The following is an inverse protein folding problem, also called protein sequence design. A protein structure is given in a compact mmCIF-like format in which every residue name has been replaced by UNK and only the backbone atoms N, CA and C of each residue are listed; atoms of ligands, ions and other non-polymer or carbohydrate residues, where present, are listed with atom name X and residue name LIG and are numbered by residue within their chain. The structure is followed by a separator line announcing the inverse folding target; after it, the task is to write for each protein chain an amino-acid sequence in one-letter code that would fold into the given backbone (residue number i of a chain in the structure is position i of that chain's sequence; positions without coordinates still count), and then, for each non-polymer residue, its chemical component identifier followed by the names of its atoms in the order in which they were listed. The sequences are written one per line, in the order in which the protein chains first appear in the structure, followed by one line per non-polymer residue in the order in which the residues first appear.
data_IF_859875992286
#
_entry.id   IF_859875992286
#
_cell.length_a   1.000
_cell.length_b   1.000
_cell.length_c   1.000
_cell.angle_alpha   90.00
_cell.angle_beta   90.00
_cell.angle_gamma   90.00
#
_symmetry.space_group_name_H-M   'P 1'
#
loop_
_entity.id
_entity.type
_entity.pdbx_description
1 polymer ?
#
# COMPACT_ATOMS: atom_id res chain seq x y z
N UNK A 1 -6.69 2.40 0.83
CA UNK A 1 -7.23 3.46 -0.23
C UNK A 1 -8.12 2.58 -1.30
N UNK A 2 -8.77 3.64 -2.15
CA UNK A 2 -9.61 3.53 -3.11
C UNK A 2 -9.37 2.84 -4.37
N UNK A 3 -8.19 2.31 -4.45
CA UNK A 3 -7.68 1.43 -5.75
C UNK A 3 -7.22 2.47 -6.82
N UNK A 4 -6.90 3.46 -6.81
CA UNK A 4 -6.46 4.14 -7.91
C UNK A 4 -5.31 3.50 -8.75
N UNK A 5 -4.08 2.88 -7.66
CA UNK A 5 -3.10 2.02 -7.89
C UNK A 5 -3.56 1.09 -9.08
N UNK A 6 -4.50 0.42 -8.71
CA UNK A 6 -4.79 -1.00 -9.39
C UNK A 6 -5.68 -0.66 -10.15
N UNK A 7 -6.51 0.21 -10.34
CA UNK A 7 -7.21 0.95 -11.80
C UNK A 7 -6.28 1.54 -12.41
N UNK A 8 -5.37 2.14 -12.39
CA UNK A 8 -4.36 2.61 -13.72
C UNK A 8 -3.26 1.44 -13.57
N UNK A 9 -2.98 0.34 -12.58
CA UNK A 9 -2.35 -0.59 -13.45
C UNK A 9 -2.92 -1.60 -14.32
N UNK A 10 -3.95 -1.58 -14.07
CA UNK A 10 -5.20 -2.71 -14.85
C UNK A 10 -5.20 -2.11 -16.36
N UNK A 11 -5.24 -0.73 -16.51
CA UNK A 11 -5.46 0.20 -17.75
C UNK A 11 -3.89 0.20 -18.37
N UNK A 12 -2.87 0.20 -17.70
CA UNK A 12 -1.46 0.07 -18.49
C UNK A 12 -1.29 -1.47 -18.99
N UNK A 13 -1.66 -2.31 -18.34
CA UNK A 13 -1.79 -3.42 -18.39
C UNK A 13 -2.37 -4.03 -19.81
N UNK A 14 -3.62 -4.02 -19.80
CA UNK A 14 -4.73 -3.85 -20.45
C UNK A 14 -3.64 -3.23 -22.10
N UNK A 15 -3.40 -1.92 -21.75
CA UNK A 15 -2.58 -1.01 -22.95
C UNK A 15 -1.43 -2.10 -23.70
N UNK A 16 -0.58 -2.45 -22.60
CA UNK A 16 0.34 -3.37 -23.47
C UNK A 16 -0.47 -4.85 -23.63
N UNK A 17 -1.33 -5.32 -23.28
CA UNK A 17 -1.34 -6.57 -23.50
C UNK A 17 -2.46 -6.25 -25.24
N UNK A 18 -2.79 -5.30 -25.43
CA UNK A 18 -3.33 -5.06 -26.92
C UNK A 18 -2.19 -4.38 -27.67
N UNK A 19 -0.78 -4.18 -27.10
CA UNK A 19 0.31 -3.96 -27.89
C UNK A 19 0.97 -5.01 -28.40
N UNK A 20 1.18 -6.30 -27.14
CA UNK A 20 1.53 -7.57 -27.55
C UNK A 20 0.47 -8.54 -28.44
N UNK A 21 -0.83 -8.36 -28.44
CA UNK A 21 -1.84 -8.99 -29.29
C UNK A 21 -1.52 -8.40 -30.98
N UNK A 22 -1.19 -7.08 -31.27
CA UNK A 22 -1.47 -6.72 -32.16
C UNK A 22 0.19 -6.96 -32.87
N UNK A 23 1.43 -7.32 -32.39
CA UNK A 23 2.55 -7.78 -32.87
C UNK A 23 2.51 -8.83 -32.69
N UNK A 24 1.68 -10.16 -32.57
CA UNK A 24 1.46 -11.42 -32.55
C UNK A 24 0.51 -11.32 -33.70
N UNK A 25 -0.39 -10.66 -34.18
CA UNK A 25 -1.53 -10.87 -35.35
C UNK A 25 -0.17 -10.33 -36.32
N UNK A 26 0.57 -9.62 -36.59
CA UNK A 26 1.21 -8.87 -37.64
C UNK A 26 2.65 -9.86 -37.76
N UNK A 27 2.93 -11.11 -36.79
CA UNK A 27 3.55 -12.06 -37.09
C UNK A 27 2.93 -13.49 -37.72
N UNK A 28 1.81 -13.06 -37.78
CA UNK A 28 0.68 -14.06 -38.48
C UNK A 28 0.73 -15.59 -37.14
N UNK A 29 0.57 -15.11 -36.28
CA UNK A 29 0.06 -15.75 -34.90
C UNK A 29 -1.46 -15.42 -34.58
N UNK A 30 -2.63 -16.54 -34.69
CA UNK A 30 -3.82 -16.22 -34.70
C UNK A 30 -4.03 -15.77 -33.11
N UNK A 31 -4.73 -14.81 -32.94
CA UNK A 31 -5.07 -13.87 -31.49
C UNK A 31 -6.34 -14.71 -31.07
N UNK A 32 -6.79 -15.83 -31.77
CA UNK A 32 -7.61 -16.24 -30.93
C UNK A 32 -6.86 -17.27 -29.91
N UNK A 33 -5.94 -17.66 -30.13
CA UNK A 33 -5.02 -18.97 -29.45
C UNK A 33 -4.88 -18.26 -27.61
N UNK A 34 -4.19 -17.09 -27.72
CA UNK A 34 -4.56 -16.39 -26.15
C UNK A 34 -5.52 -15.57 -25.53
N UNK A 35 -6.87 -16.08 -26.38
CA UNK A 35 -8.24 -15.65 -25.40
C UNK A 35 -8.41 -16.77 -24.86
N UNK A 36 -8.29 -18.04 -25.57
CA UNK A 36 -8.65 -19.59 -25.18
C UNK A 36 -7.64 -20.05 -24.22
N UNK A 37 -6.37 -19.33 -24.18
CA UNK A 37 -5.42 -20.01 -23.57
C UNK A 37 -5.30 -19.45 -21.84
N UNK A 38 -6.26 -18.01 -21.72
CA UNK A 38 -6.49 -18.00 -20.65
C UNK A 38 -5.28 -16.85 -20.27
N UNK A 39 -4.71 -16.08 -21.05
CA UNK A 39 -3.46 -15.13 -20.70
C UNK A 39 -3.85 -14.09 -21.05
N UNK A 40 -5.10 -13.41 -20.62
CA UNK A 40 -5.55 -12.37 -20.34
C UNK A 40 -5.31 -11.41 -19.52
N UNK A 41 -5.18 -10.20 -19.08
CA UNK A 41 -5.10 -9.52 -17.81
C UNK A 41 -6.69 -9.42 -17.60
N UNK A 42 -6.66 -9.46 -16.03
CA UNK A 42 -8.19 -9.29 -15.81
C UNK A 42 -7.86 -8.86 -14.29
N UNK A 43 -9.37 -8.45 -13.45
CA UNK A 43 -9.05 -7.92 -12.50
C UNK A 43 -8.82 -8.93 -11.01
N UNK A 44 -8.75 -10.29 -11.34
CA UNK A 44 -8.07 -11.23 -10.13
C UNK A 44 -7.21 -11.51 -10.11
N UNK A 45 -6.11 -10.84 -10.73
CA UNK A 45 -4.92 -10.74 -10.91
C UNK A 45 -4.21 -9.67 -9.99
N UNK A 46 -5.47 -8.62 -9.66
CA UNK A 46 -5.07 -7.76 -8.98
C UNK A 46 -5.52 -8.07 -7.23
N UNK A 47 -4.69 -7.98 -6.25
CA UNK A 47 -4.79 -8.27 -5.54
C UNK A 47 -4.04 -7.39 -4.37
N UNK A 48 -4.79 -7.01 -3.38
CA UNK A 48 -4.29 -5.77 -2.31
C UNK A 48 -4.88 -5.97 -0.92
N UNK A 49 -3.97 -5.43 0.18
CA UNK A 49 -4.04 -5.22 1.42
C UNK A 49 -4.31 -3.94 2.03
N UNK A 50 -5.78 -4.08 2.64
CA UNK A 50 -6.48 -2.51 2.94
C UNK A 50 -7.03 -2.47 4.30
N UNK A 51 -6.41 -2.53 5.58
CA UNK A 51 -6.87 -2.04 6.91
C UNK A 51 -8.41 -1.52 6.76
N UNK A 52 -8.57 -0.59 6.28
CA UNK A 52 -10.51 0.18 6.03
C UNK A 52 -11.09 -0.75 5.61
N UNK A 53 -12.15 -1.17 6.23
CA UNK A 53 -12.91 -2.18 5.19
C UNK A 53 -13.94 -1.22 3.89
N UNK A 54 -14.07 -0.44 4.65
CA UNK A 54 -14.96 0.67 3.46
C UNK A 54 -13.98 0.92 2.29
N UNK A 55 -13.06 1.16 2.50
CA UNK A 55 -11.91 1.61 1.41
C UNK A 55 -11.31 -0.06 0.04
N UNK A 56 -11.45 -0.86 1.02
CA UNK A 56 -11.24 -2.02 0.25
C UNK A 56 -12.39 -2.10 -0.43
N UNK A 57 -13.67 -2.66 -0.26
CA UNK A 57 -14.58 -2.62 -0.93
C UNK A 57 -14.79 -1.55 -2.08
N UNK A 58 -14.15 -0.17 -1.96
CA UNK A 58 -14.29 0.94 -2.55
C UNK A 58 -13.29 0.52 -3.82
N UNK A 59 -12.17 -0.04 -3.66
CA UNK A 59 -11.23 -0.58 -4.44
C UNK A 59 -11.52 -1.95 -5.30
N UNK A 60 -11.90 -2.56 -4.82
CA UNK A 60 -12.66 -3.67 -5.65
C UNK A 60 -13.01 -2.94 -6.64
N UNK A 61 -14.39 -2.53 -6.19
CA UNK A 61 -15.49 -1.84 -7.06
C UNK A 61 -14.83 -1.14 -8.19
N UNK A 62 -13.73 -0.06 -7.88
CA UNK A 62 -13.33 0.85 -8.92
C UNK A 62 -12.38 0.26 -9.71
N UNK A 63 -11.68 -1.27 -9.48
CA UNK A 63 -11.03 -1.98 -10.17
C UNK A 63 -12.14 -2.73 -11.34
N UNK A 64 -13.11 -3.33 -10.59
CA UNK A 64 -14.16 -3.86 -11.62
C UNK A 64 -14.62 -2.49 -12.62
N UNK A 65 -15.34 -1.65 -12.27
CA UNK A 65 -15.47 -0.37 -12.96
C UNK A 65 -14.52 -0.23 -14.09
N UNK A 66 -13.51 -0.08 -13.69
CA UNK A 66 -12.12 0.15 -14.76
C UNK A 66 -11.98 -0.86 -16.05
N UNK A 67 -12.67 -2.47 -15.22
CA UNK A 67 -12.48 -3.74 -16.32
C UNK A 67 -13.85 -3.30 -17.59
N UNK A 68 -14.77 -2.83 -16.55
CA UNK A 68 -15.73 -2.63 -17.23
C UNK A 68 -15.61 -1.12 -18.86
N UNK A 69 -15.39 -0.38 -18.07
CA UNK A 69 -15.21 0.70 -18.97
C UNK A 69 -13.98 0.07 -19.91
N UNK A 70 -13.05 -0.37 -19.88
CA UNK A 70 -11.89 -0.62 -20.80
C UNK A 70 -12.65 -1.58 -21.85
N UNK A 71 -13.59 -2.86 -21.39
CA UNK A 71 -14.05 -3.89 -21.84
C UNK A 71 -15.27 -3.31 -23.12
N UNK A 72 -15.93 -2.49 -22.68
CA UNK A 72 -16.71 -1.68 -23.83
C UNK A 72 -16.23 -0.69 -24.72
N UNK A 73 -15.35 -0.14 -24.16
CA UNK A 73 -14.37 0.83 -24.99
C UNK A 73 -13.90 -0.22 -25.88
N UNK A 74 -13.71 -1.51 -25.56
CA UNK A 74 -12.56 -2.37 -27.02
C UNK A 74 -14.05 -3.60 -27.68
N UNK A 75 -14.46 -3.55 -27.37
CA UNK A 75 -15.89 -4.78 -27.40
C UNK A 75 -17.06 -3.97 -27.94
N UNK A 76 -17.06 -3.09 -27.44
CA UNK A 76 -18.35 -2.62 -27.93
C UNK A 76 -19.54 -3.15 -26.95
N UNK A 77 -21.16 -3.25 -27.51
CA UNK A 77 -21.80 -4.25 -26.39
C UNK A 77 -22.00 -5.16 -26.13
N UNK A 78 -20.60 -6.03 -26.57
CA UNK A 78 -20.95 -7.04 -26.31
C UNK A 78 -20.46 -7.83 -24.76
N UNK A 79 -21.05 -8.16 -24.59
CA UNK A 79 -21.08 -8.52 -22.80
C UNK A 79 -19.83 -9.19 -22.22
N UNK A 80 -19.35 -8.87 -21.21
CA UNK A 80 -17.85 -9.28 -20.41
C UNK A 80 -18.44 -11.06 -20.37
N UNK A 81 -17.09 -12.00 -20.42
CA UNK A 81 -17.47 -13.55 -20.61
C UNK A 81 -17.84 -13.83 -18.82
N UNK A 82 -17.87 -13.13 -18.00
CA UNK A 82 -18.12 -13.31 -16.43
C UNK A 82 -18.87 -11.95 -15.83
N UNK A 83 -19.84 -12.60 -15.04
CA UNK A 83 -20.77 -11.66 -14.18
C UNK A 83 -20.24 -11.10 -12.94
N UNK A 84 -20.22 -9.33 -13.09
CA UNK A 84 -19.09 -8.62 -12.17
C UNK A 84 -19.92 -9.02 -10.85
N UNK A 85 -20.46 -9.58 -10.61
CA UNK A 85 -21.40 -9.46 -8.85
C UNK A 85 -20.97 -10.95 -8.42
N UNK A 86 -19.54 -11.36 -8.37
CA UNK A 86 -19.12 -12.24 -7.67
C UNK A 86 -18.34 -11.55 -6.98
N UNK A 87 -18.41 -11.99 -5.85
CA UNK A 87 -17.09 -11.21 -4.31
C UNK A 87 -15.92 -12.19 -4.58
N UNK A 88 -14.98 -11.40 -5.30
CA UNK A 88 -13.91 -12.12 -5.49
C UNK A 88 -12.40 -12.19 -4.31
N UNK A 89 -12.70 -11.72 -3.56
CA UNK A 89 -12.00 -11.43 -1.85
C UNK A 89 -10.20 -11.06 -2.33
N UNK A 90 -10.49 -10.61 -4.05
CA UNK A 90 -9.10 -10.03 -3.99
C UNK A 90 -8.09 -9.03 -3.64
N UNK A 91 -9.29 -8.12 -3.11
CA UNK A 91 -9.11 -6.70 -1.84
C UNK A 91 -8.71 -7.47 0.07
N UNK A 92 -7.69 -7.92 0.57
CA UNK A 92 -8.44 -8.57 2.17
C UNK A 92 -8.32 -7.32 3.02
N UNK A 93 -9.74 -7.20 3.55
CA UNK A 93 -9.05 -6.67 5.05
C UNK A 93 -8.91 -7.05 5.67
N UNK A 94 -6.94 -6.15 5.93
CA UNK A 94 -6.07 -6.46 7.19
C UNK A 94 -5.27 -5.63 7.05
N UNK A 95 -4.19 -5.91 8.14
CA UNK A 95 -3.49 -4.80 8.24
C UNK A 95 -1.79 -5.61 7.34
N UNK A 96 -1.39 -5.14 6.74
CA UNK A 96 -0.21 -4.96 5.74
C UNK A 96 0.91 -5.36 6.63
N UNK A 97 1.47 -5.05 7.62
CA UNK A 97 2.41 -5.68 8.47
C UNK A 97 2.46 -6.31 9.49
N UNK A 98 1.10 -6.45 10.47
CA UNK A 98 1.01 -7.53 11.49
C UNK A 98 0.09 -8.11 11.37
N UNK A 99 0.18 -9.47 11.77
CA UNK A 99 -1.08 -9.97 12.16
C UNK A 99 -0.99 -10.65 13.80
N UNK A 100 -2.25 -10.32 14.16
CA UNK A 100 -1.68 -10.70 15.48
C UNK A 100 -3.69 -11.79 16.19
N UNK A 101 -3.30 -12.16 17.54
CA UNK A 101 -4.39 -13.09 17.66
C UNK A 101 -5.97 -11.92 18.24
N UNK A 102 -5.70 -11.03 18.53
CA UNK A 102 -6.77 -10.03 19.33
C UNK A 102 -6.19 -8.77 19.37
N UNK A 103 -6.99 -7.94 19.67
CA UNK A 103 -6.80 -6.67 20.85
C UNK A 103 -7.41 -6.50 21.60
N UNK A 104 -6.72 -5.94 22.58
CA UNK A 104 -7.34 -5.95 24.35
C UNK A 104 -7.30 -4.50 24.36
N UNK A 105 -8.16 -3.65 24.70
CA UNK A 105 -7.99 -2.38 25.99
C UNK A 105 -6.43 -2.40 26.82
N UNK A 106 -6.00 -2.00 26.87
CA UNK A 106 -4.73 -1.32 27.88
C UNK A 106 -5.69 -1.07 28.62
N UNK A 107 -5.84 -1.21 30.37
CA UNK A 107 -6.45 -1.16 30.87
C UNK A 107 -5.69 -0.05 32.39
N UNK A 108 -5.48 0.15 33.58
CA UNK A 108 -5.51 0.90 34.49
C UNK A 108 -5.26 -0.16 36.00
N UNK A 109 -5.05 0.08 36.85
CA UNK A 109 -4.71 -0.95 37.92
C UNK A 109 -6.02 -0.50 38.69
N UNK A 110 -7.25 -0.44 38.04
CA UNK A 110 -8.39 -0.46 38.77
C UNK A 110 -9.07 -0.99 37.49
N UNK A 111 -8.46 -2.23 36.50
CA UNK A 111 -9.64 -2.42 35.19
C UNK A 111 -10.21 -1.53 34.51
N UNK A 112 -10.04 -0.22 34.41
CA UNK A 112 -10.46 0.68 33.69
C UNK A 112 -9.74 0.72 32.15
N UNK A 113 -10.42 0.74 31.39
CA UNK A 113 -9.98 1.43 30.12
C UNK A 113 -8.61 2.89 30.03
N UNK A 114 -7.62 2.65 29.65
CA UNK A 114 -6.60 3.79 29.36
C UNK A 114 -7.09 4.17 28.02
N UNK A 115 -7.41 5.91 27.84
CA UNK A 115 -7.81 6.45 26.61
C UNK A 115 -6.39 7.20 26.48
N UNK A 116 -6.38 7.54 25.04
CA UNK A 116 -5.56 8.94 24.59
C UNK A 116 -6.01 9.65 23.48
N UNK A 117 -5.92 10.59 23.34
CA UNK A 117 -6.40 11.82 22.18
C UNK A 117 -6.49 11.11 20.84
N UNK A 118 -7.26 11.05 20.13
CA UNK A 118 -7.11 10.26 18.93
C UNK A 118 -5.99 10.30 17.50
N UNK A 119 -5.71 11.60 17.91
CA UNK A 119 -4.45 12.31 17.11
C UNK A 119 -4.57 13.26 15.46
N UNK A 120 -6.08 13.24 15.66
CA UNK A 120 -6.48 13.99 14.53
C UNK A 120 -7.86 14.84 14.78
N UNK A 121 -8.18 15.30 16.17
CA UNK A 121 -9.00 15.78 16.28
C UNK A 121 -8.79 16.91 16.72
N UNK A 122 -9.08 17.95 16.41
CA UNK A 122 -8.66 19.29 16.60
C UNK A 122 -9.82 20.15 17.10
N UNK A 123 -9.50 21.70 18.13
CA UNK A 123 -10.97 22.56 18.14
C UNK A 123 -10.06 23.86 17.96
N UNK A 124 -10.65 25.00 18.16
CA UNK A 124 -10.09 26.24 18.11
C UNK A 124 -10.06 26.77 19.62
N UNK A 125 -8.57 27.45 20.21
CA UNK A 125 -8.11 27.71 21.31
C UNK A 125 -8.92 28.91 21.21
N UNK A 126 -9.48 28.99 22.17
CA UNK A 126 -10.08 29.93 23.12
C UNK A 126 -9.55 30.93 23.63
N UNK A 127 -8.45 31.08 23.16
CA UNK A 127 -7.37 32.54 23.66
C UNK A 127 -6.42 32.69 22.47
N UNK A 128 -6.32 31.73 21.54
CA UNK A 128 -5.10 32.41 20.78
C UNK A 128 -5.63 31.81 19.45
N UNK A 129 -6.77 31.10 19.27
CA UNK A 129 -7.52 31.11 18.13
C UNK A 129 -6.80 30.12 17.10
N UNK A 130 -5.82 29.66 17.43
CA UNK A 130 -5.36 28.46 17.21
C UNK A 130 -5.59 26.91 17.03
N UNK A 131 -5.44 25.90 16.27
CA UNK A 131 -6.10 24.81 15.93
C UNK A 131 -5.27 24.01 17.39
N UNK A 132 -5.79 23.50 18.42
CA UNK A 132 -5.61 22.45 19.70
C UNK A 132 -5.67 21.85 19.30
N UNK A 133 -5.10 20.10 19.90
CA UNK A 133 -5.85 19.04 19.94
C UNK A 133 -6.85 19.05 21.01
N UNK A 134 -8.37 18.36 20.42
CA UNK A 134 -9.08 18.61 21.26
C UNK A 134 -9.10 17.61 22.37
N UNK A 135 -8.76 17.34 22.96
CA UNK A 135 -9.00 16.63 24.81
C UNK A 135 -10.22 15.46 24.99
N UNK A 136 -11.20 16.27 24.37
CA UNK A 136 -12.71 15.16 24.45
C UNK A 136 -12.65 14.15 23.38
N UNK A 137 -11.94 14.28 22.10
CA UNK A 137 -11.38 13.15 21.33
C UNK A 137 -10.91 12.05 21.84
N UNK A 138 -11.28 11.53 22.79
CA UNK A 138 -10.82 10.24 23.09
C UNK A 138 -10.82 9.01 22.73
N UNK A 139 -9.89 7.90 22.43
CA UNK A 139 -9.92 6.77 22.28
C UNK A 139 -9.15 5.95 22.63
N UNK A 140 -9.46 4.48 23.22
CA UNK A 140 -8.87 3.74 24.06
C UNK A 140 -7.78 2.92 23.51
N UNK A 141 -7.19 3.27 24.12
CA UNK A 141 -5.28 2.73 23.74
C UNK A 141 -5.94 0.83 23.91
N UNK A 142 -5.16 0.52 22.74
CA UNK A 142 -5.13 -1.15 22.20
C UNK A 142 -3.84 -1.69 22.65
N UNK A 143 -3.77 -2.86 23.09
CA UNK A 143 -2.49 -3.61 22.75
C UNK A 143 -2.81 -4.65 21.91
N UNK A 144 -1.95 -5.40 21.13
CA UNK A 144 -1.64 -6.20 20.37
C UNK A 144 -1.57 -7.54 20.78
N UNK A 145 -1.97 -8.60 20.78
CA UNK A 145 -2.05 -10.15 21.98
C UNK A 145 -0.90 -10.88 20.12
N UNK A 146 0.58 -11.49 20.80
CA UNK A 146 1.13 -12.08 20.14
C UNK A 146 1.21 -11.60 18.25
N UNK A 147 1.58 -10.76 18.35
CA UNK A 147 2.18 -9.77 16.81
C UNK A 147 3.24 -10.83 16.11
N UNK A 148 2.70 -10.45 14.60
CA UNK A 148 3.58 -11.58 13.78
C UNK A 148 3.37 -11.37 12.65
N UNK A 149 4.66 -11.27 11.90
CA UNK A 149 4.52 -10.82 10.46
C UNK A 149 3.71 -11.02 9.48
N UNK A 150 2.92 -10.01 8.83
CA UNK A 150 1.57 -10.37 7.95
C UNK A 150 2.26 -10.58 6.95
N UNK A 151 1.56 -11.90 6.48
CA UNK A 151 1.88 -12.47 5.14
C UNK A 151 0.94 -11.60 4.16
N UNK A 152 2.08 -10.99 3.08
CA UNK A 152 1.36 -10.75 1.72
C UNK A 152 1.36 -11.81 0.81
N UNK A 153 0.28 -11.56 0.12
CA UNK A 153 -0.09 -12.30 -1.28
C UNK A 153 0.90 -12.78 -2.17
N UNK A 154 1.16 -13.25 -3.04
CA UNK A 154 2.19 -13.67 -3.95
C UNK A 154 1.32 -13.39 -5.29
N UNK A 155 2.65 -12.24 -5.79
CA UNK A 155 2.36 -11.68 -6.94
C UNK A 155 4.10 -11.10 -7.64
N UNK A 156 4.10 -11.11 -9.20
CA UNK A 156 4.97 -10.74 -9.97
C UNK A 156 5.35 -9.42 -9.27
N UNK A 157 4.38 -8.74 -8.82
CA UNK A 157 4.67 -7.40 -9.26
C UNK A 157 4.16 -6.35 -7.84
N UNK A 158 4.67 -5.94 -7.16
CA UNK A 158 4.21 -5.14 -5.56
C UNK A 158 4.22 -3.74 -6.21
N UNK A 159 3.00 -2.84 -6.02
CA UNK A 159 2.96 -1.35 -6.66
C UNK A 159 2.24 -0.79 -5.29
N UNK A 160 2.74 0.50 -4.84
CA UNK A 160 1.75 1.35 -3.95
C UNK A 160 2.16 2.70 -3.45
N UNK A 161 1.41 2.82 -2.54
CA UNK A 161 1.75 4.27 -2.11
C UNK A 161 1.35 4.24 -0.79
N UNK A 162 2.53 3.28 0.06
CA UNK A 162 2.48 3.46 1.73
C UNK A 162 1.76 4.81 2.18
N UNK A 163 1.36 4.88 3.43
CA UNK A 163 1.25 6.00 4.28
C UNK A 163 2.48 6.49 4.90
N UNK A 164 2.50 8.20 4.40
CA UNK A 164 3.33 8.67 4.71
C UNK A 164 3.30 9.32 6.83
N UNK A 165 3.76 8.81 7.32
CA UNK A 165 4.13 8.61 8.57
C UNK A 165 5.68 8.82 9.28
N UNK A 166 5.85 9.83 9.10
CA UNK A 166 7.06 10.34 10.29
C UNK A 166 7.18 9.41 11.68
N UNK A 167 8.99 8.78 11.52
CA UNK A 167 9.01 8.31 12.82
C UNK A 167 8.40 9.10 14.16
N UNK A 168 9.02 10.80 13.87
CA UNK A 168 8.38 11.22 15.49
C UNK A 168 6.67 11.15 15.93
N UNK A 169 6.19 11.24 14.66
CA UNK A 169 4.84 11.43 14.73
C UNK A 169 4.07 9.89 14.74
N UNK A 170 4.50 8.95 14.60
CA UNK A 170 4.38 7.31 14.23
C UNK A 170 3.39 7.01 15.51
N UNK A 171 3.59 7.61 17.17
CA UNK A 171 2.47 7.11 18.23
C UNK A 171 1.72 8.05 18.04
N UNK A 172 1.76 8.80 18.32
CA UNK A 172 0.55 9.89 18.41
C UNK A 172 -0.42 10.01 16.92
N UNK A 173 -0.28 9.46 15.58
CA UNK A 173 -0.71 8.70 14.73
C UNK A 173 -1.66 7.36 14.52
N UNK A 174 -0.81 6.55 15.01
CA UNK A 174 -1.03 4.73 15.02
C UNK A 174 -1.53 4.56 16.51
N UNK A 175 -1.05 5.18 17.64
CA UNK A 175 -1.20 4.28 19.09
C UNK A 175 0.17 3.79 19.43
N UNK A 176 0.39 4.02 20.79
CA UNK A 176 1.45 3.46 21.46
C UNK A 176 1.71 1.88 21.15
N UNK A 177 0.33 1.18 21.01
CA UNK A 177 0.47 -0.47 21.36
C UNK A 177 0.58 -0.91 20.31
N UNK A 178 -0.10 -0.42 18.63
CA UNK A 178 0.26 -0.97 17.69
C UNK A 178 1.62 -0.14 17.34
N UNK A 179 2.52 0.76 17.09
CA UNK A 179 3.56 0.88 17.38
C UNK A 179 4.92 -0.25 17.99
N UNK A 180 4.23 -0.45 18.88
CA UNK A 180 5.40 -1.25 19.95
C UNK A 180 5.30 -2.78 19.11
N UNK A 181 3.66 -3.09 18.37
CA UNK A 181 3.51 -4.33 18.48
C UNK A 181 4.51 -4.48 16.59
N UNK A 182 4.51 -3.53 16.12
CA UNK A 182 4.99 -3.10 14.98
C UNK A 182 6.77 -3.56 15.17
N UNK A 183 7.14 -2.55 15.61
CA UNK A 183 8.92 -2.39 15.86
C UNK A 183 9.32 -4.02 16.68
N UNK A 184 8.69 -4.51 17.53
CA UNK A 184 9.08 -5.64 18.03
C UNK A 184 8.46 -7.02 16.91
N UNK A 185 8.05 -7.01 15.58
CA UNK A 185 7.59 -7.57 14.57
C UNK A 185 8.73 -7.58 13.61
N UNK A 186 9.02 -6.32 13.47
CA UNK A 186 10.06 -5.59 12.55
C UNK A 186 11.29 -5.16 12.71
N UNK A 187 12.16 -5.80 13.91
CA UNK A 187 13.34 -5.56 14.56
C UNK A 187 14.31 -4.84 13.31
N UNK A 188 14.36 -5.78 12.13
CA UNK A 188 15.24 -5.37 11.22
C UNK A 188 15.07 -3.68 10.52
N UNK A 189 13.97 -3.07 10.95
CA UNK A 189 13.91 -2.07 10.32
C UNK A 189 13.83 -0.83 11.16
N UNK A 190 14.71 -0.12 11.55
CA UNK A 190 15.10 1.11 12.76
C UNK A 190 14.07 1.85 13.26
N UNK A 191 14.19 1.57 14.69
CA UNK A 191 13.13 2.56 15.48
C UNK A 191 12.53 4.02 14.68
N UNK A 192 13.99 4.79 14.59
CA UNK A 192 13.39 6.08 13.75
C UNK A 192 13.10 6.02 12.06
N UNK A 193 13.22 5.45 12.00
CA UNK A 193 12.86 5.02 10.20
C UNK A 193 11.06 5.53 10.06
N UNK A 194 10.56 5.74 9.00
CA UNK A 194 9.33 5.84 8.74
C UNK A 194 8.55 5.16 8.47
N UNK A 195 7.27 5.68 8.83
CA UNK A 195 6.42 4.02 8.65
C UNK A 195 6.49 3.49 6.90
N UNK A 196 6.63 4.37 6.31
CA UNK A 196 6.37 3.69 4.94
C UNK A 196 7.31 2.73 4.57
N UNK A 197 8.52 2.99 5.51
CA UNK A 197 9.45 2.03 5.07
C UNK A 197 9.56 0.73 5.74
N UNK A 198 8.99 0.40 6.30
CA UNK A 198 8.44 -1.08 7.08
C UNK A 198 7.70 -1.64 5.48
N UNK A 199 6.94 -1.08 4.44
CA UNK A 199 6.44 -2.14 3.00
C UNK A 199 7.95 -2.20 2.03
N UNK A 200 8.60 -0.67 2.45
CA UNK A 200 9.62 -1.04 1.37
C UNK A 200 10.56 -2.09 2.12
N UNK A 201 10.63 -2.50 3.14
CA UNK A 201 11.33 -3.65 3.84
C UNK A 201 10.98 -5.04 3.24
N UNK A 202 9.96 -4.94 3.81
CA UNK A 202 9.14 -6.12 3.06
C UNK A 202 9.44 -6.36 2.13
N UNK A 203 8.66 -5.37 0.60
CA UNK A 203 8.89 -5.59 -0.29
C UNK A 203 10.32 -6.15 -0.89
N UNK A 204 11.65 -5.10 -0.16
CA UNK A 204 12.70 -5.73 -1.07
C UNK A 204 13.37 -6.90 -0.41
N UNK A 205 13.47 -8.11 0.91
CA UNK A 205 13.02 -8.90 1.17
C UNK A 205 12.16 -10.00 0.34
N UNK A 206 10.93 -9.40 0.11
CA UNK A 206 10.26 -10.80 -1.42
C UNK A 206 11.02 -10.93 -2.20
N UNK A 207 11.38 -9.53 -3.10
CA UNK A 207 12.43 -9.59 -4.29
C UNK A 207 13.38 -10.32 -4.06
N UNK A 208 14.27 -10.05 -3.14
CA UNK A 208 15.73 -10.76 -2.90
C UNK A 208 15.41 -12.80 -2.45
N UNK A 209 13.97 -12.33 -2.44
CA UNK A 209 13.53 -13.98 -2.16
C UNK A 209 13.54 -14.79 -3.36
N UNK A 210 13.25 -14.01 -4.29
CA UNK A 210 12.32 -13.94 -5.60
C UNK A 210 11.46 -14.43 -5.92
N UNK A 211 10.22 -14.43 -4.91
CA UNK A 211 9.11 -14.12 -4.59
C UNK A 211 8.40 -13.38 -5.71
N UNK A 212 9.03 -12.44 -6.11
CA UNK A 212 8.55 -10.97 -6.69
C UNK A 212 9.38 -10.61 -7.51
N UNK A 213 9.59 -10.34 -8.18
CA UNK A 213 10.34 -9.72 -9.65
C UNK A 213 10.58 -8.24 -9.30
N UNK A 214 9.45 -7.59 -8.78
CA UNK A 214 9.95 -6.25 -8.77
C UNK A 214 8.94 -5.54 -8.00
N UNK A 215 9.34 -4.31 -7.31
CA UNK A 215 8.78 -3.53 -6.50
C UNK A 215 8.64 -2.36 -7.35
N UNK A 216 7.55 -0.73 -6.68
CA UNK A 216 7.34 0.08 -7.04
C UNK A 216 6.65 0.71 -5.75
N UNK A 217 7.32 1.64 -5.24
CA UNK A 217 6.66 2.39 -4.07
C UNK A 217 6.99 3.98 -4.25
N UNK A 218 5.65 4.96 -3.88
CA UNK A 218 6.57 6.12 -3.53
C UNK A 218 6.21 6.14 -2.26
N UNK A 219 7.40 7.00 -1.99
CA UNK A 219 8.02 7.47 -0.43
C UNK A 219 7.92 8.91 -0.72
N UNK A 220 8.14 9.59 0.63
CA UNK A 220 8.73 10.41 1.21
C UNK A 220 10.21 10.80 0.56
N UNK A 221 10.40 12.25 -0.02
CA UNK A 221 11.73 12.68 -0.28
C UNK A 221 12.69 12.07 1.17
N UNK A 222 12.07 12.11 2.13
CA UNK A 222 13.35 11.48 3.72
C UNK A 222 13.73 10.06 3.06
N UNK A 223 13.16 9.55 2.39
CA UNK A 223 13.65 8.12 1.93
C UNK A 223 15.78 8.29 2.15
N UNK A 224 15.95 9.09 1.46
CA UNK A 224 17.61 9.86 1.73
C UNK A 224 17.64 10.27 2.62
N UNK A 225 17.12 10.40 4.13
CA UNK A 225 17.40 10.54 5.02
C UNK A 225 18.13 9.06 6.11
N UNK A 226 19.10 9.94 7.11
CA UNK A 226 19.87 8.57 7.75
C UNK A 226 19.36 7.34 8.19
N UNK A 227 18.21 6.95 9.13
CA UNK A 227 17.20 5.96 9.32
C UNK A 227 16.72 5.33 8.02
N UNK A 228 15.95 6.28 7.23
CA UNK A 228 15.22 6.04 5.89
C UNK A 228 16.44 5.13 5.24
N UNK A 229 17.38 5.88 4.69
CA UNK A 229 18.31 5.05 3.98
C UNK A 229 18.97 4.25 4.58
N UNK A 230 19.50 3.50 5.92
CA UNK A 230 19.94 2.33 6.03
C UNK A 230 19.12 1.51 6.04
N UNK A 231 18.01 1.46 5.80
CA UNK A 231 16.84 0.38 5.46
C UNK A 231 16.84 -0.44 3.88
N UNK A 232 17.15 0.72 3.14
CA UNK A 232 17.66 0.46 1.60
C UNK A 232 19.11 0.41 1.10
N UNK A 233 19.63 0.55 2.11
CA UNK A 233 21.76 0.08 2.15
C UNK A 233 21.18 -1.16 2.69
N UNK A 234 20.70 -1.71 3.46
CA UNK A 234 20.61 -2.73 3.81
C UNK A 234 20.04 -3.99 2.93
N UNK A 235 19.26 -3.38 2.35
CA UNK A 235 18.88 -4.46 1.13
C UNK A 235 19.66 -4.56 -0.29
N UNK A 236 20.41 -3.45 -0.24
CA UNK A 236 21.09 -3.00 -1.76
C UNK A 236 22.84 -3.66 -1.02
N UNK A 237 23.21 -3.59 0.25
CA UNK A 237 24.31 -4.51 0.34
C UNK A 237 24.42 -5.77 1.15
N UNK A 238 22.70 -6.66 0.96
CA UNK A 238 22.73 -8.04 1.53
C UNK A 238 23.72 -9.05 0.56
N UNK A 239 23.58 -10.55 0.96
CA UNK A 239 24.48 -11.30 0.09
C UNK A 239 23.62 -11.89 -0.79
N UNK A 240 22.54 -11.24 -1.32
CA UNK A 240 21.63 -11.44 -2.67
C UNK A 240 21.07 -10.08 -2.48
N UNK A 241 21.69 -9.07 -3.08
CA UNK A 241 21.29 -7.28 -3.27
C UNK A 241 20.58 -7.54 -3.97
N UNK A 242 19.25 -6.46 -3.72
CA UNK A 242 18.07 -5.71 -4.49
C UNK A 242 18.88 -4.57 -5.69
N UNK A 243 18.37 -4.39 -6.78
CA UNK A 243 19.55 -3.42 -7.32
C UNK A 243 17.97 -2.43 -7.60
N UNK A 244 18.43 -1.75 -7.54
CA UNK A 244 17.22 0.06 -7.80
C UNK A 244 16.81 0.21 -9.52
N UNK A 245 16.42 -0.40 -9.91
CA UNK A 245 15.99 -0.40 -11.60
C UNK A 245 15.58 1.18 -11.98
N UNK A 246 15.29 1.95 -11.02
CA UNK A 246 14.56 3.21 -10.92
C UNK A 246 14.22 3.98 -9.81
N UNK A 247 14.95 5.45 -10.28
CA UNK A 247 14.78 6.24 -9.16
C UNK A 247 14.60 7.66 -9.33
N UNK A 248 13.49 8.53 -8.31
CA UNK A 248 13.05 9.93 -8.16
C UNK A 248 13.51 10.06 -6.96
N UNK A 249 14.49 10.75 -6.59
CA UNK A 249 14.89 10.97 -5.06
C UNK A 249 14.00 12.00 -4.47
N UNK A 250 13.42 13.06 -4.94
CA UNK A 250 12.73 14.25 -4.80
C UNK A 250 12.05 14.83 -6.12
N UNK A 251 10.55 14.78 -5.65
CA UNK A 251 9.77 15.43 -6.60
C UNK A 251 8.54 16.19 -6.28
N UNK A 252 7.91 16.79 -6.25
CA UNK A 252 6.92 17.55 -6.02
C UNK A 252 5.78 16.85 -6.35
N UNK A 253 4.66 16.38 -4.78
CA UNK A 253 3.89 15.99 -4.94
C UNK A 253 2.54 16.24 -5.88
N UNK A 254 2.81 17.33 -6.11
CA UNK A 254 1.64 18.76 -6.91
C UNK A 254 2.39 19.77 -7.19
N UNK A 255 2.36 20.02 -8.69
CA UNK A 255 2.61 21.13 -9.39
C UNK A 255 1.88 22.89 -9.36
N UNK A 256 0.84 22.32 -8.18
CA UNK A 256 -0.15 23.47 -8.04
C UNK A 256 0.49 24.64 -7.28
N UNK A 257 0.01 25.49 -7.35
CA UNK A 257 0.63 26.94 -6.51
C UNK A 257 0.38 26.70 -4.99
N UNK A 258 -0.89 26.05 -5.00
CA UNK A 258 -1.17 25.94 -3.42
C UNK A 258 -1.40 24.43 -3.10
N UNK A 259 -0.45 23.63 -3.93
CA UNK A 259 -0.08 22.18 -3.89
C UNK A 259 0.58 22.49 -2.27
N UNK A 260 0.27 21.11 -1.24
CA UNK A 260 0.95 20.46 -0.13
C UNK A 260 2.17 20.71 -0.16
N UNK A 261 3.23 21.22 0.66
CA UNK A 261 4.58 21.03 0.42
C UNK A 261 5.24 20.29 0.84
N UNK A 262 4.45 18.90 0.28
CA UNK A 262 4.91 17.39 0.14
C UNK A 262 5.87 16.88 -1.08
N UNK A 263 7.60 16.68 -0.93
CA UNK A 263 8.17 16.22 -1.70
C UNK A 263 8.13 14.63 -1.52
N UNK A 264 8.29 13.92 -2.37
CA UNK A 264 8.23 12.72 -2.85
C UNK A 264 9.57 11.76 -3.32
N UNK A 265 9.87 10.77 -2.87
CA UNK A 265 10.67 9.75 -3.68
C UNK A 265 10.02 8.56 -4.71
N UNK A 266 10.22 8.50 -5.45
CA UNK A 266 9.60 7.37 -6.32
C UNK A 266 10.95 6.21 -6.39
N UNK A 267 10.38 4.55 -6.22
CA UNK A 267 11.83 3.61 -6.23
C UNK A 267 11.23 2.45 -7.04
N UNK A 268 11.93 1.86 -8.02
CA UNK A 268 11.35 0.41 -8.37
C UNK A 268 12.96 -0.24 -7.80
N UNK A 269 12.53 -1.26 -6.77
CA UNK A 269 13.78 -2.23 -6.78
C UNK A 269 13.40 -3.55 -7.55
N UNK A 270 14.22 -4.06 -7.73
CA UNK A 270 14.07 -5.50 -8.69
C UNK A 270 15.34 -6.63 -8.17
#
# INVERSE_FOLDING_TARGET
GSGNFLYVTLEHLKRLEGEVLNLLHDLGESQGLLELEGVTVDPHQFLGLEINPRAARIAEMVLWIGYLQWHFRTHGSVNPPEPVLRDFRNIAHRDALIDYEREEPVTDEAGRPVTRWDGVTYRKSPITGEDIPDEAAQVVQMRYVNPRKAEWPQADYIVGNPPFIGAATMRRALGDGYVDAVRRTWPEVPESADFVMYWWHIAGETVRAGETRRFGFITTNSIKQTFNRRVVQAQLEAKNPLSLAFAIPDHPWVDAADGAAVRIAMTVGA
#
